data_IF_977061047813
#
_entry.id   IF_977061047813
#
_cell.length_a   1.000
_cell.length_b   1.000
_cell.length_c   1.000
_cell.angle_alpha   90.00
_cell.angle_beta   90.00
_cell.angle_gamma   90.00
#
_symmetry.space_group_name_H-M   'P 1'
#
loop_
_entity.id
_entity.type
_entity.pdbx_description
1 polymer ?
#
# COMPACT_ATOMS: atom_id res chain seq x y z
N UNK A 1 36.58 0.22 24.65
CA UNK A 1 34.89 1.15 24.60
C UNK A 1 34.90 0.62 23.01
N UNK A 2 33.32 -0.37 22.72
CA UNK A 2 32.90 -0.41 21.88
C UNK A 2 31.94 0.64 21.36
N UNK A 3 32.71 1.39 19.76
CA UNK A 3 31.85 2.20 19.32
C UNK A 3 30.97 1.60 18.68
N UNK A 4 29.67 1.59 19.65
CA UNK A 4 28.68 1.79 18.35
C UNK A 4 28.22 2.67 17.02
N UNK A 5 28.49 2.22 15.67
CA UNK A 5 27.80 2.35 15.03
C UNK A 5 26.17 2.89 15.27
N UNK A 6 26.21 4.14 15.42
CA UNK A 6 25.06 4.77 15.33
C UNK A 6 24.67 4.52 13.83
N UNK A 7 23.15 4.40 13.79
CA UNK A 7 22.41 4.44 12.16
C UNK A 7 22.34 5.83 11.83
N UNK A 8 22.22 6.58 10.88
CA UNK A 8 21.81 7.46 9.92
C UNK A 8 20.14 8.13 10.82
N UNK A 9 19.20 7.17 11.08
CA UNK A 9 17.96 7.20 11.81
C UNK A 9 17.87 7.24 12.81
N UNK A 10 18.90 6.45 13.83
CA UNK A 10 19.14 6.68 15.47
C UNK A 10 19.55 7.98 15.71
N UNK A 11 20.74 8.40 14.78
CA UNK A 11 21.20 9.64 15.19
C UNK A 11 20.66 11.16 14.80
N UNK A 12 19.38 10.89 13.80
CA UNK A 12 18.66 12.17 13.67
C UNK A 12 17.56 12.32 14.73
N UNK A 13 17.20 10.86 14.82
CA UNK A 13 15.99 10.71 15.90
C UNK A 13 16.49 11.40 17.44
N UNK A 14 17.39 10.95 17.48
CA UNK A 14 18.14 10.86 18.45
C UNK A 14 18.10 12.62 18.97
N UNK A 15 18.60 13.67 18.01
CA UNK A 15 18.62 14.95 18.32
C UNK A 15 16.95 15.68 17.83
N UNK A 16 16.27 16.10 18.68
CA UNK A 16 15.46 16.70 18.31
C UNK A 16 15.44 17.95 17.74
N UNK A 17 16.86 18.60 18.20
CA UNK A 17 16.56 20.32 17.49
C UNK A 17 17.56 20.55 16.61
N UNK A 18 18.00 19.30 15.73
CA UNK A 18 18.41 19.39 14.57
C UNK A 18 18.43 18.23 13.60
N UNK A 19 18.26 18.45 12.28
CA UNK A 19 17.78 17.60 11.22
C UNK A 19 19.81 16.79 11.08
N UNK A 20 19.93 16.07 11.27
CA UNK A 20 21.28 15.32 10.60
C UNK A 20 21.34 14.13 9.66
N UNK A 21 22.32 14.75 9.05
CA UNK A 21 22.37 14.36 7.93
C UNK A 21 24.21 13.77 7.54
N UNK A 22 24.76 12.74 7.33
CA UNK A 22 25.48 12.41 6.71
C UNK A 22 26.20 11.94 5.45
N UNK A 23 26.81 12.61 5.20
CA UNK A 23 27.81 12.38 3.73
C UNK A 23 28.63 11.69 3.88
N UNK A 24 28.97 10.68 2.71
CA UNK A 24 29.40 9.81 1.93
C UNK A 24 31.01 9.39 2.22
N UNK A 25 31.60 11.39 2.21
CA UNK A 25 33.02 11.08 3.27
C UNK A 25 33.08 11.17 4.51
N UNK A 26 32.10 11.11 5.04
CA UNK A 26 32.12 10.62 6.97
C UNK A 26 31.14 11.89 7.94
N UNK A 27 31.17 12.92 7.02
CA UNK A 27 30.98 14.38 7.48
C UNK A 27 29.43 14.32 7.89
N UNK A 28 29.46 15.41 9.05
CA UNK A 28 27.96 15.11 9.64
C UNK A 28 27.55 16.60 9.43
N UNK A 29 26.30 16.82 8.97
CA UNK A 29 25.82 18.45 9.09
C UNK A 29 24.83 18.06 9.93
N UNK A 30 24.35 19.31 10.97
CA UNK A 30 23.25 19.54 11.58
C UNK A 30 22.20 20.54 10.96
N UNK A 31 21.29 20.59 10.38
CA UNK A 31 20.36 21.76 10.04
C UNK A 31 19.47 22.25 11.31
N UNK A 32 19.92 22.89 11.61
CA UNK A 32 18.66 23.83 13.11
C UNK A 32 18.05 25.17 12.55
N UNK A 33 16.92 25.26 13.92
CA UNK A 33 15.91 26.62 13.49
C UNK A 33 16.91 27.66 12.56
N UNK A 34 17.98 27.75 13.12
CA UNK A 34 18.47 28.88 13.06
C UNK A 34 19.01 28.96 11.72
N UNK A 35 19.06 27.81 10.68
CA UNK A 35 18.67 27.22 9.21
C UNK A 35 17.72 27.83 8.55
N UNK A 36 16.38 27.98 9.71
CA UNK A 36 15.30 28.58 8.56
C UNK A 36 15.13 29.93 9.11
N UNK A 37 15.58 30.38 9.24
CA UNK A 37 15.65 32.28 9.79
C UNK A 37 15.37 32.31 10.84
N UNK A 38 15.23 31.48 11.64
CA UNK A 38 14.46 30.94 13.36
C UNK A 38 12.99 30.71 13.39
N UNK A 39 12.45 29.86 12.26
CA UNK A 39 10.84 29.79 11.59
C UNK A 39 10.82 28.46 12.46
N UNK A 40 10.96 28.04 13.43
CA UNK A 40 10.32 27.12 14.56
C UNK A 40 9.57 25.93 14.00
N UNK A 41 8.28 26.66 13.38
CA UNK A 41 7.32 26.03 12.93
C UNK A 41 8.16 25.28 11.43
N UNK A 42 8.75 25.80 10.46
CA UNK A 42 9.06 25.28 9.49
C UNK A 42 10.22 24.27 9.49
N UNK A 43 10.61 24.81 10.90
CA UNK A 43 11.52 24.10 11.29
C UNK A 43 11.58 22.31 11.65
N UNK A 44 10.10 22.64 12.32
CA UNK A 44 9.60 21.16 12.99
C UNK A 44 8.97 20.45 11.63
N UNK A 45 8.26 21.41 10.98
CA UNK A 45 7.78 20.70 9.90
C UNK A 45 8.69 19.40 9.07
N UNK A 46 9.92 19.89 8.66
CA UNK A 46 10.91 19.51 7.53
C UNK A 46 12.03 18.00 9.08
N UNK A 47 11.76 18.84 10.14
CA UNK A 47 12.17 17.69 10.80
C UNK A 47 11.22 16.51 10.74
N UNK A 48 10.09 16.75 11.27
CA UNK A 48 9.27 15.78 10.77
C UNK A 48 9.14 14.73 9.66
N UNK A 49 9.11 15.30 8.50
CA UNK A 49 9.62 14.74 7.62
C UNK A 49 10.95 14.01 7.24
N UNK A 50 11.60 14.81 7.59
CA UNK A 50 13.04 14.08 7.91
C UNK A 50 13.01 12.46 8.43
N UNK A 51 12.89 12.77 10.26
CA UNK A 51 12.44 11.48 10.79
C UNK A 51 11.48 10.34 10.33
N UNK A 52 10.48 11.18 9.63
CA UNK A 52 9.84 9.71 9.00
C UNK A 52 10.32 9.18 7.74
N UNK A 53 11.15 10.20 7.06
CA UNK A 53 12.54 9.34 5.73
C UNK A 53 13.23 7.91 6.18
N UNK A 54 14.07 8.67 7.35
CA UNK A 54 14.81 7.93 7.91
C UNK A 54 14.04 6.36 8.72
N UNK A 55 13.01 6.55 9.14
CA UNK A 55 12.25 5.32 9.71
C UNK A 55 11.93 4.54 8.18
N UNK A 56 11.26 5.19 7.22
CA UNK A 56 10.62 4.60 6.04
C UNK A 56 11.81 3.49 5.14
N UNK A 57 13.08 4.41 5.41
CA UNK A 57 14.39 3.84 4.66
C UNK A 57 14.99 2.38 5.93
N UNK A 58 15.19 2.91 7.11
CA UNK A 58 15.66 1.72 7.87
C UNK A 58 14.61 0.64 7.60
N UNK A 59 13.28 0.77 8.11
CA UNK A 59 12.22 0.11 7.89
C UNK A 59 12.60 -1.18 6.52
N UNK A 60 12.27 -0.29 5.13
CA UNK A 60 12.95 -1.23 4.01
C UNK A 60 14.03 -1.96 4.53
N UNK A 61 15.04 -1.29 4.69
CA UNK A 61 16.63 -2.18 4.66
C UNK A 61 16.27 -3.25 5.33
N UNK A 62 15.49 -3.40 6.70
CA UNK A 62 15.48 -4.49 7.75
C UNK A 62 14.76 -5.45 7.20
N UNK A 63 13.17 -5.15 5.87
CA UNK A 63 12.74 -6.13 4.81
C UNK A 63 13.44 -6.95 4.00
N UNK A 64 14.95 -5.90 3.48
CA UNK A 64 15.21 -6.67 2.51
C UNK A 64 16.77 -7.44 2.93
N UNK A 65 16.88 -6.96 4.33
CA UNK A 65 18.49 -7.16 4.59
C UNK A 65 17.99 -8.61 5.38
N UNK A 66 17.08 -8.72 6.27
CA UNK A 66 16.95 -9.20 7.48
C UNK A 66 15.63 -10.55 6.94
N UNK A 67 15.98 -11.00 5.52
CA UNK A 67 15.13 -12.13 5.38
C UNK A 67 15.29 -13.42 6.24
N UNK A 68 15.28 -13.85 7.38
CA UNK A 68 15.26 -15.05 7.79
C UNK A 68 14.40 -15.95 7.60
N UNK A 69 14.78 -16.77 6.17
CA UNK A 69 14.51 -17.68 5.33
C UNK A 69 15.78 -18.61 5.24
N UNK A 70 15.20 -20.44 5.26
CA UNK A 70 16.24 -21.14 5.24
C UNK A 70 16.89 -20.77 3.67
N UNK A 71 18.09 -20.87 3.44
CA UNK A 71 19.22 -21.17 2.11
C UNK A 71 17.65 -22.22 1.14
N UNK A 72 17.39 -23.28 1.97
CA UNK A 72 16.64 -24.32 1.27
C UNK A 72 15.42 -23.88 1.21
N UNK A 73 14.84 -22.56 1.23
CA UNK A 73 13.27 -22.51 0.89
C UNK A 73 13.53 -21.18 0.22
N UNK A 74 15.12 -20.99 -0.69
CA UNK A 74 15.07 -19.85 -1.52
C UNK A 74 14.74 -20.57 -3.00
N UNK A 75 13.45 -20.41 -3.19
CA UNK A 75 13.89 -20.60 -5.16
C UNK A 75 14.19 -19.35 -5.60
N UNK A 76 15.84 -19.65 -5.92
CA UNK A 76 16.42 -18.28 -6.28
C UNK A 76 16.22 -17.30 -7.54
N UNK A 77 15.38 -17.51 -7.48
CA UNK A 77 14.66 -16.54 -8.77
C UNK A 77 13.88 -15.56 -8.45
N UNK A 78 12.92 -15.56 -7.36
CA UNK A 78 11.84 -14.48 -7.16
C UNK A 78 12.35 -13.62 -6.25
N UNK A 79 12.94 -13.59 -5.26
CA UNK A 79 13.29 -12.78 -3.75
C UNK A 79 14.00 -12.05 -4.22
N UNK A 80 15.67 -12.46 -5.18
CA UNK A 80 16.29 -11.35 -5.25
C UNK A 80 16.13 -10.17 -6.87
N UNK A 81 15.06 -10.34 -6.54
CA UNK A 81 14.86 -9.23 -8.24
C UNK A 81 13.55 -8.11 -7.38
N UNK A 82 14.98 -6.85 -7.30
CA UNK A 82 14.83 -5.64 -6.65
C UNK A 82 14.10 -5.21 -7.65
N UNK A 83 12.99 -4.62 -8.01
CA UNK A 83 12.11 -4.25 -9.06
C UNK A 83 13.41 -2.55 -9.63
N UNK A 84 13.59 -2.43 -10.85
CA UNK A 84 13.78 -1.39 -11.48
C UNK A 84 13.40 0.05 -10.95
N UNK A 85 13.72 1.01 -11.58
CA UNK A 85 13.17 2.43 -10.85
C UNK A 85 11.84 2.67 -11.71
N UNK A 86 12.38 2.27 -12.86
CA UNK A 86 10.83 2.46 -14.02
C UNK A 86 9.91 1.33 -13.75
N UNK A 87 10.24 -0.03 -13.16
CA UNK A 87 9.29 -0.85 -12.71
C UNK A 87 8.26 -0.49 -10.89
N UNK A 88 9.55 0.02 -10.03
CA UNK A 88 8.62 0.70 -9.33
C UNK A 88 7.97 2.30 -9.26
N UNK A 89 7.81 3.15 -11.01
CA UNK A 89 7.04 3.87 -11.67
C UNK A 89 5.66 3.41 -11.85
N UNK A 90 6.18 2.10 -12.88
CA UNK A 90 4.82 1.97 -13.45
C UNK A 90 4.10 0.91 -12.44
N UNK A 91 4.48 0.31 -11.29
CA UNK A 91 3.78 0.03 -10.21
C UNK A 91 2.95 1.06 -9.41
N UNK A 92 3.77 2.15 -9.32
CA UNK A 92 2.94 3.40 -8.80
C UNK A 92 1.67 3.94 -9.63
N UNK A 93 2.02 4.16 -10.94
CA UNK A 93 1.00 4.77 -11.72
C UNK A 93 -0.28 3.05 -11.79
N UNK A 94 0.02 2.15 -11.80
CA UNK A 94 -0.76 1.00 -11.82
C UNK A 94 -1.92 1.30 -10.63
N UNK A 95 -0.95 1.39 -9.30
CA UNK A 95 -1.81 1.74 -7.94
C UNK A 95 -2.61 2.83 -8.51
N UNK A 96 -2.15 3.70 -8.62
CA UNK A 96 -3.12 4.75 -8.82
C UNK A 96 -4.70 4.60 -9.82
N UNK A 97 -4.14 4.15 -10.99
CA UNK A 97 -5.04 3.78 -12.17
C UNK A 97 -6.24 2.93 -11.10
N UNK A 98 -5.70 1.71 -10.39
CA UNK A 98 -6.47 1.07 -9.73
C UNK A 98 -7.59 1.21 -8.88
N UNK A 99 -6.71 2.88 -8.03
CA UNK A 99 -7.63 3.49 -7.11
C UNK A 99 -8.99 4.51 -7.77
N UNK A 100 -8.32 4.84 -8.81
CA UNK A 100 -9.47 5.38 -9.51
C UNK A 100 -10.62 4.51 -10.22
N UNK A 101 -10.44 3.33 -10.51
CA UNK A 101 -11.36 2.58 -11.10
C UNK A 101 -11.52 1.77 -10.07
N UNK A 102 -11.37 1.54 -8.92
CA UNK A 102 -12.40 1.09 -7.80
C UNK A 102 -13.20 2.58 -7.20
N UNK A 103 -12.83 3.58 -6.93
CA UNK A 103 -13.54 4.72 -6.81
C UNK A 103 -14.58 4.78 -7.68
N UNK A 104 -14.48 4.74 -9.18
CA UNK A 104 -15.69 4.73 -10.01
C UNK A 104 -16.87 3.77 -9.87
N UNK A 105 -16.17 2.52 -9.60
CA UNK A 105 -16.81 1.15 -9.33
C UNK A 105 -18.04 1.25 -7.88
N UNK A 106 -17.01 1.73 -7.02
CA UNK A 106 -17.58 1.94 -5.45
C UNK A 106 -18.95 3.53 -6.04
N UNK A 107 -19.13 4.11 -6.64
CA UNK A 107 -19.77 5.10 -7.19
C UNK A 107 -21.23 4.69 -7.70
N UNK A 108 -20.73 3.48 -8.20
CA UNK A 108 -22.16 2.98 -8.73
C UNK A 108 -22.77 2.27 -7.17
N UNK A 109 -22.50 1.73 -6.42
CA UNK A 109 -23.11 1.24 -5.85
C UNK A 109 -23.66 1.87 -4.77
N UNK A 110 -24.70 1.47 -4.34
CA UNK A 110 -25.90 2.35 -3.21
C UNK A 110 -24.91 2.05 -1.91
N UNK A 111 -25.38 3.31 -1.12
CA UNK A 111 -25.02 3.11 0.14
C UNK A 111 -25.00 2.09 1.07
N UNK A 112 -26.33 1.40 1.32
CA UNK A 112 -26.52 -0.29 1.54
C UNK A 112 -25.49 -1.26 0.94
N UNK A 113 -25.11 -0.67 -0.52
CA UNK A 113 -24.17 -2.05 -0.62
C UNK A 113 -22.89 -1.86 -0.40
N UNK A 114 -22.34 -0.30 -0.82
CA UNK A 114 -21.10 -0.69 -0.13
C UNK A 114 -20.66 -0.30 1.60
N UNK A 115 -21.63 -0.19 2.52
CA UNK A 115 -21.88 -0.77 3.60
C UNK A 115 -21.06 -2.21 4.11
N UNK A 116 -22.47 -2.49 3.37
CA UNK A 116 -22.12 -3.97 3.33
C UNK A 116 -20.83 -4.61 2.85
N UNK A 117 -20.14 -4.39 1.53
CA UNK A 117 -18.74 -4.64 1.01
C UNK A 117 -17.55 -3.77 2.49
N UNK A 118 -17.96 -3.10 2.95
CA UNK A 118 -16.91 -2.60 3.84
C UNK A 118 -17.07 -3.85 5.08
N UNK A 119 -17.83 -3.80 5.33
CA UNK A 119 -18.09 -5.16 6.30
C UNK A 119 -17.50 -6.31 6.57
N UNK A 120 -17.47 -6.44 4.92
CA UNK A 120 -17.15 -7.98 4.69
C UNK A 120 -15.54 -8.07 4.34
N UNK A 121 -15.29 -7.22 3.54
CA UNK A 121 -14.04 -6.79 3.02
C UNK A 121 -13.04 -6.10 3.97
N UNK A 122 -13.14 -4.94 5.09
CA UNK A 122 -12.20 -4.57 6.24
C UNK A 122 -12.57 -4.99 7.14
N UNK A 123 -13.59 -5.61 7.38
CA UNK A 123 -14.25 -6.00 8.79
C UNK A 123 -14.04 -7.64 9.07
N UNK A 124 -13.49 -8.36 7.63
CA UNK A 124 -14.16 -9.67 8.27
C UNK A 124 -15.34 -10.36 8.40
N UNK A 125 -16.46 -9.62 7.84
CA UNK A 125 -18.06 -10.24 8.30
C UNK A 125 -18.18 -10.57 8.11
N UNK A 126 -18.74 -12.63 7.95
CA UNK A 126 -19.48 -13.49 7.18
C UNK A 126 -21.22 -12.40 7.01
N UNK A 127 -21.91 -13.56 5.94
CA UNK A 127 -22.90 -13.04 5.50
C UNK A 127 -23.41 -12.84 6.54
N UNK A 128 -23.68 -13.98 7.84
CA UNK A 128 -24.70 -14.01 8.71
C UNK A 128 -24.26 -13.00 9.83
N UNK A 129 -23.12 -12.61 10.38
CA UNK A 129 -22.88 -11.52 10.81
C UNK A 129 -23.43 -10.06 10.86
N UNK A 130 -23.01 -9.49 9.59
CA UNK A 130 -23.82 -8.79 8.40
C UNK A 130 -25.27 -8.75 8.59
N UNK A 131 -26.22 -9.78 8.54
CA UNK A 131 -27.57 -9.97 8.61
C UNK A 131 -27.70 -9.66 9.99
N UNK A 132 -27.40 -10.34 11.05
CA UNK A 132 -27.38 -9.63 13.02
C UNK A 132 -27.70 -8.07 12.97
N UNK A 133 -25.87 -7.48 12.39
CA UNK A 133 -25.67 -6.06 12.38
C UNK A 133 -26.56 -5.42 11.55
N UNK A 134 -27.47 -5.62 10.93
CA UNK A 134 -28.38 -4.96 9.73
C UNK A 134 -29.85 -5.34 10.32
N UNK A 135 -30.05 -6.47 10.98
CA UNK A 135 -31.43 -6.86 11.59
C UNK A 135 -32.15 -7.11 10.98
N UNK A 136 -31.47 -8.11 9.52
CA UNK A 136 -31.90 -8.84 8.38
C UNK A 136 -32.07 -9.80 8.23
N UNK A 137 -32.54 -10.54 6.82
CA UNK A 137 -32.30 -12.31 6.60
C UNK A 137 -30.88 -12.44 5.76
N UNK A 138 -30.51 -13.20 6.06
CA UNK A 138 -29.31 -13.56 5.61
C UNK A 138 -29.34 -13.37 4.03
N UNK A 139 -30.59 -14.31 3.46
CA UNK A 139 -30.94 -14.15 2.28
C UNK A 139 -30.89 -13.13 1.36
N UNK A 140 -31.52 -11.69 2.27
CA UNK A 140 -31.11 -10.42 1.69
C UNK A 140 -30.00 -9.68 1.52
N UNK A 141 -28.67 -9.81 2.40
CA UNK A 141 -27.50 -9.87 2.49
C UNK A 141 -27.22 -10.44 1.40
N UNK A 142 -27.13 -11.99 1.10
CA UNK A 142 -26.60 -12.52 -0.02
C UNK A 142 -27.31 -11.84 -1.51
N UNK A 143 -28.96 -11.76 -1.58
CA UNK A 143 -28.79 -11.05 -3.12
C UNK A 143 -28.27 -9.72 -3.24
N UNK A 144 -27.82 -8.98 -1.99
CA UNK A 144 -27.26 -8.00 -2.54
C UNK A 144 -25.77 -8.12 -3.07
N UNK A 145 -25.16 -9.09 -2.25
CA UNK A 145 -23.90 -9.34 -2.78
C UNK A 145 -24.16 -9.75 -4.31
N UNK A 146 -25.02 -10.95 -4.85
CA UNK A 146 -25.28 -11.17 -6.12
C UNK A 146 -25.32 -10.08 -7.21
N UNK A 147 -26.42 -9.03 -6.52
CA UNK A 147 -26.06 -7.37 -7.55
C UNK A 147 -25.13 -7.20 -7.77
N UNK A 148 -24.27 -6.71 -6.22
CA UNK A 148 -22.79 -5.90 -6.62
C UNK A 148 -21.79 -6.78 -7.36
N UNK A 149 -21.93 -7.91 -7.24
CA UNK A 149 -20.78 -8.65 -8.46
C UNK A 149 -21.45 -8.43 -10.21
N UNK A 150 -22.63 -8.82 -9.96
CA UNK A 150 -23.04 -8.40 -12.05
C UNK A 150 -22.79 -6.72 -11.75
N UNK A 151 -22.90 -6.00 -11.26
CA UNK A 151 -22.73 -4.60 -11.44
C UNK A 151 -20.69 -4.44 -11.58
N UNK A 152 -20.59 -5.31 -10.71
CA UNK A 152 -18.42 -5.66 -11.07
C UNK A 152 -18.42 -5.68 -12.70
N UNK A 153 -19.33 -7.00 -12.89
CA UNK A 153 -18.85 -7.55 -13.88
C UNK A 153 -19.05 -6.85 -15.44
N UNK A 154 -20.39 -6.09 -15.04
CA UNK A 154 -20.99 -4.95 -16.16
C UNK A 154 -19.81 -3.73 -16.33
N UNK A 155 -19.32 -3.54 -14.89
CA UNK A 155 -18.71 -1.94 -15.01
C UNK A 155 -17.09 -2.49 -15.43
N UNK A 156 -16.59 -3.60 -15.44
CA UNK A 156 -15.73 -4.55 -15.88
C UNK A 156 -16.02 -4.64 -17.73
N UNK A 157 -17.16 -5.28 -18.28
CA UNK A 157 -17.30 -5.11 -19.38
C UNK A 157 -17.49 -3.58 -20.45
N UNK A 158 -18.18 -3.05 -19.50
CA UNK A 158 -18.57 -1.48 -20.21
C UNK A 158 -16.66 -0.85 -19.85
N UNK A 159 -16.27 -0.47 -19.42
CA UNK A 159 -14.68 -0.36 -19.43
C UNK A 159 -13.72 -1.17 -20.86
N UNK A 160 -13.94 -2.42 -20.80
CA UNK A 160 -13.53 -2.94 -22.15
C UNK A 160 -14.14 -2.74 -23.60
N UNK A 161 -15.22 -2.37 -23.73
CA UNK A 161 -16.58 -1.78 -24.60
C UNK A 161 -15.94 0.20 -25.13
N UNK A 162 -15.51 0.64 -23.78
CA UNK A 162 -15.24 1.91 -24.47
C UNK A 162 -13.71 2.30 -25.19
N UNK A 163 -12.77 0.94 -24.66
CA UNK A 163 -11.62 0.84 -24.47
C UNK A 163 -10.87 0.25 -25.92
N UNK A 164 -11.52 0.25 -27.07
CA UNK A 164 -10.50 -0.55 -28.19
C UNK A 164 -9.40 0.78 -28.77
N UNK A 165 -9.29 1.08 -28.01
CA UNK A 165 -7.85 2.44 -28.30
C UNK A 165 -6.75 2.45 -26.76
N UNK A 166 -7.03 2.00 -25.90
CA UNK A 166 -5.80 2.15 -25.29
C UNK A 166 -5.76 0.56 -24.10
N UNK A 167 -5.14 -0.28 -24.22
CA UNK A 167 -5.34 -1.61 -23.60
C UNK A 167 -4.47 -1.28 -22.08
N UNK A 168 -4.08 0.18 -21.92
CA UNK A 168 -3.85 0.17 -20.29
C UNK A 168 -4.26 0.61 -18.97
N UNK A 169 -5.82 0.16 -19.51
CA UNK A 169 -6.82 0.94 -18.26
C UNK A 169 -7.64 -0.73 -17.79
N UNK A 170 -7.10 -1.43 -17.75
CA UNK A 170 -7.52 -2.60 -16.98
C UNK A 170 -6.88 -3.51 -16.38
N UNK A 171 -6.64 -2.49 -14.53
CA UNK A 171 -6.05 -2.76 -13.69
C UNK A 171 -6.74 -3.60 -13.13
N UNK A 172 -8.00 -3.27 -12.56
CA UNK A 172 -8.76 -3.91 -11.93
C UNK A 172 -9.03 -5.49 -12.24
N UNK A 173 -9.36 -5.44 -13.51
CA UNK A 173 -9.49 -7.03 -14.20
C UNK A 173 -8.54 -8.06 -14.39
N UNK A 174 -7.51 -7.85 -14.53
CA UNK A 174 -6.31 -7.75 -14.38
C UNK A 174 -5.92 -8.44 -12.82
N UNK A 175 -6.11 -7.34 -11.80
CA UNK A 175 -5.50 -7.84 -10.56
C UNK A 175 -7.26 -8.75 -9.90
N UNK A 176 -8.08 -8.90 -10.14
CA UNK A 176 -9.40 -10.32 -10.22
C UNK A 176 -8.66 -11.04 -10.63
N UNK A 177 -8.19 -11.42 -11.60
CA UNK A 177 -7.51 -12.71 -12.45
C UNK A 177 -6.27 -13.17 -11.50
N UNK A 178 -5.42 -11.99 -11.21
CA UNK A 178 -4.35 -12.41 -10.47
C UNK A 178 -4.96 -13.29 -8.92
N UNK A 179 -5.49 -12.40 -8.54
CA UNK A 179 -6.12 -13.23 -7.29
C UNK A 179 -6.81 -14.06 -6.98
N UNK A 180 -7.13 -14.64 -8.34
CA UNK A 180 -8.51 -15.70 -8.46
C UNK A 180 -7.37 -16.99 -8.61
N UNK A 181 -6.11 -16.53 -9.28
CA UNK A 181 -5.13 -17.42 -9.85
C UNK A 181 -4.23 -17.71 -8.20
N UNK A 182 -3.89 -16.99 -7.29
CA UNK A 182 -3.46 -17.34 -6.49
C UNK A 182 -4.56 -17.98 -5.50
N UNK A 183 -5.64 -17.86 -5.28
CA UNK A 183 -6.11 -18.50 -4.65
C UNK A 183 -6.73 -20.26 -4.67
N UNK A 184 -6.01 -20.25 -6.31
CA UNK A 184 -6.44 -21.55 -6.89
C UNK A 184 -4.73 -22.30 -6.41
N UNK A 185 -4.03 -21.68 -6.82
CA UNK A 185 -2.10 -22.51 -5.93
C UNK A 185 -2.70 -22.69 -4.70
N UNK A 186 -3.07 -21.90 -3.84
CA UNK A 186 -3.13 -22.18 -2.43
C UNK A 186 -4.09 -23.22 -1.76
N UNK A 187 -4.83 -24.30 -2.84
CA UNK A 187 -5.35 -25.43 -2.15
C UNK A 187 -4.94 -26.58 -2.56
N UNK A 188 -3.81 -26.89 -3.26
CA UNK A 188 -2.47 -27.96 -3.48
C UNK A 188 -1.35 -28.28 -2.81
#
# INVERSE_FOLDING_TARGET
>A
MEKFEYTQCSLNLANADAIVYRFANGEVSEITAEDFDGNEKLFRKWKRLSDKYYIDERDLMYRISYKDVSINELEDTDLAHLPSMEEVLVMREDDVAFTKEMNEFLATLSDTQRRRLELLALRSKSQTEIAEIEHTRQPRIHKSFVQISQKFKNFIEKGASEGDKNRDFFILGERASYYERLAEKKTD
#
